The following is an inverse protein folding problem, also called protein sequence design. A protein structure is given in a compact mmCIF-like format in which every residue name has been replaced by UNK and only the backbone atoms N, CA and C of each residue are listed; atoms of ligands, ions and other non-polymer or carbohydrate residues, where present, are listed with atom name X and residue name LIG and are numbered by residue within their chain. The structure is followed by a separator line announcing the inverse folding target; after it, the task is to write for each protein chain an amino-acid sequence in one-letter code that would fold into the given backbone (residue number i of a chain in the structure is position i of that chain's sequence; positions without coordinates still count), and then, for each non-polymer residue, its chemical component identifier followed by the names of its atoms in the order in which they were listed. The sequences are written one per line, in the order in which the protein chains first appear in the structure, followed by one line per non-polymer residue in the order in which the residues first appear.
data_IF_111991219086
#
_entry.id   IF_111991219086
#
_cell.length_a   1.000
_cell.length_b   1.000
_cell.length_c   1.000
_cell.angle_alpha   90.00
_cell.angle_beta   90.00
_cell.angle_gamma   90.00
#
_symmetry.space_group_name_H-M   'P 1'
#
loop_
_entity.id
_entity.type
_entity.pdbx_description
1 polymer ?
#
# COMPACT_ATOMS: atom_id res chain seq x y z
N UNK A 1 -8.92 -7.63 19.43
CA UNK A 1 -9.76 -7.17 18.43
C UNK A 1 -10.32 -7.87 18.02
N UNK A 2 -9.95 -8.14 16.34
CA UNK A 2 -10.34 -9.15 15.43
C UNK A 2 -11.18 -10.58 15.57
N UNK A 3 -9.71 -11.10 16.59
CA UNK A 3 -10.33 -12.27 17.18
C UNK A 3 -11.28 -12.77 18.33
N UNK A 4 -11.84 -11.59 18.94
CA UNK A 4 -13.28 -11.29 19.80
C UNK A 4 -14.24 -10.34 18.89
N UNK A 5 -14.08 -10.59 18.09
CA UNK A 5 -15.06 -9.56 16.79
C UNK A 5 -15.76 -8.15 17.90
N UNK A 6 -15.15 -7.51 18.34
CA UNK A 6 -15.60 -6.96 18.99
C UNK A 6 -16.04 -5.82 18.15
N UNK A 7 -16.97 -5.10 18.25
CA UNK A 7 -17.83 -3.83 17.74
C UNK A 7 -16.91 -2.59 17.32
N UNK A 8 -16.22 -2.50 16.64
CA UNK A 8 -14.98 -1.50 16.39
C UNK A 8 -14.71 -1.39 14.77
N UNK A 9 -14.81 -0.23 14.70
CA UNK A 9 -14.23 -0.33 13.04
C UNK A 9 -12.76 0.91 13.37
N UNK A 10 -11.88 -0.06 12.79
CA UNK A 10 -10.23 0.56 13.21
C UNK A 10 -9.75 1.03 12.08
N UNK A 11 -9.20 2.67 11.91
CA UNK A 11 -8.39 2.95 10.84
C UNK A 11 -6.83 2.73 11.07
N UNK A 12 -6.62 2.34 9.85
CA UNK A 12 -5.12 2.45 9.35
C UNK A 12 -4.83 3.88 8.95
N UNK A 13 -4.37 4.48 9.38
CA UNK A 13 -3.40 5.55 8.36
C UNK A 13 -1.88 4.89 7.74
N UNK A 14 -2.03 4.36 7.17
CA UNK A 14 -0.12 4.27 7.14
C UNK A 14 0.51 5.10 6.02
N UNK A 15 1.47 5.51 6.82
CA UNK A 15 2.39 6.16 6.19
C UNK A 15 3.99 5.06 5.84
N UNK A 16 4.26 4.15 6.41
CA UNK A 16 4.78 3.06 5.64
C UNK A 16 6.26 3.41 6.70
N UNK A 17 6.44 3.70 8.14
CA UNK A 17 7.27 4.01 9.50
C UNK A 17 6.54 4.79 10.42
N UNK A 18 7.34 4.83 11.47
CA UNK A 18 7.85 5.46 12.40
C UNK A 18 7.50 6.69 12.26
N UNK A 19 6.49 7.51 11.70
CA UNK A 19 7.12 9.02 11.49
C UNK A 19 7.51 9.68 12.42
N UNK A 20 6.23 9.97 13.37
CA UNK A 20 6.85 10.96 14.47
C UNK A 20 8.05 10.87 15.54
N UNK A 21 8.98 9.75 15.24
CA UNK A 21 9.99 9.05 16.09
C UNK A 21 11.21 9.52 15.55
N UNK A 22 11.14 9.81 14.13
CA UNK A 22 12.75 10.33 13.17
C UNK A 22 12.23 8.93 12.03
N UNK A 23 11.13 8.74 11.48
CA UNK A 23 11.14 7.74 10.37
C UNK A 23 11.80 6.44 10.78
N UNK A 24 11.64 5.90 11.98
CA UNK A 24 12.08 4.40 12.03
C UNK A 24 10.86 3.15 10.89
N UNK A 25 11.75 2.15 10.99
CA UNK A 25 11.06 0.91 10.07
C UNK A 25 9.62 0.80 11.41
N UNK A 26 8.85 0.30 10.46
CA UNK A 26 7.70 0.03 10.70
C UNK A 26 7.39 -1.64 10.13
N UNK A 27 6.28 -2.54 10.82
CA UNK A 27 6.05 -3.41 9.90
C UNK A 27 5.08 -3.41 8.74
N UNK A 28 5.11 -1.75 8.43
CA UNK A 28 4.56 -1.97 6.91
C UNK A 28 5.74 -1.13 5.69
N UNK A 29 6.88 -0.84 6.27
CA UNK A 29 8.02 -0.51 6.02
C UNK A 29 7.82 -1.15 4.46
N UNK A 30 7.76 -0.70 3.07
CA UNK A 30 8.25 -1.98 2.14
C UNK A 30 9.98 -1.95 1.79
N UNK A 31 10.22 -3.45 1.50
CA UNK A 31 11.24 -3.50 0.88
C UNK A 31 11.82 -2.22 0.60
N UNK A 32 13.40 -2.80 0.64
CA UNK A 32 14.29 -1.18 -0.29
C UNK A 32 14.05 -0.43 0.49
N UNK A 33 13.34 0.49 1.51
CA UNK A 33 13.00 1.34 1.87
C UNK A 33 14.10 1.65 2.55
N UNK A 34 14.61 3.03 2.14
CA UNK A 34 15.47 3.74 3.41
C UNK A 34 14.86 4.16 4.80
N UNK A 35 15.15 3.92 5.64
CA UNK A 35 14.52 4.65 7.22
C UNK A 35 15.40 4.90 8.00
N UNK A 36 15.39 5.40 9.36
CA UNK A 36 16.48 5.74 10.43
C UNK A 36 16.96 4.65 10.57
N UNK A 37 16.07 3.40 10.60
CA UNK A 37 16.93 1.76 10.92
C UNK A 37 16.93 0.72 9.98
N UNK A 38 17.07 1.39 8.50
CA UNK A 38 17.20 0.49 7.87
C UNK A 38 17.47 1.45 6.75
N UNK A 39 19.49 1.84 6.85
CA UNK A 39 20.09 2.27 6.07
C UNK A 39 20.14 2.20 5.24
N UNK A 40 20.60 2.54 3.68
CA UNK A 40 20.92 2.42 2.37
C UNK A 40 22.10 2.31 2.01
N UNK A 41 22.67 1.07 2.88
CA UNK A 41 24.56 1.42 2.85
C UNK A 41 24.46 -0.45 3.42
N UNK A 42 25.40 -0.90 3.01
CA UNK A 42 26.35 -2.67 3.30
C UNK A 42 25.37 -3.29 1.87
N UNK A 43 25.87 -4.44 1.74
CA UNK A 43 25.57 -5.64 0.95
C UNK A 43 23.82 -5.55 0.75
N UNK A 44 22.99 -5.36 1.43
CA UNK A 44 21.70 -5.45 1.72
C UNK A 44 21.13 -3.95 1.68
N UNK A 45 20.66 -2.73 1.46
CA UNK A 45 20.64 -1.33 1.10
C UNK A 45 19.19 -1.60 1.36
N UNK A 46 18.54 -0.73 2.44
CA UNK A 46 17.02 -0.62 3.07
C UNK A 46 16.43 -1.13 3.42
N UNK A 47 15.20 -1.77 3.86
CA UNK A 47 14.44 -2.68 4.03
C UNK A 47 14.28 -4.12 3.63
N UNK A 48 14.39 -5.02 4.32
CA UNK A 48 15.08 -6.56 4.02
C UNK A 48 13.70 -7.08 3.31
N UNK A 49 13.61 -7.42 1.67
CA UNK A 49 12.49 -8.09 1.41
C UNK A 49 11.85 -9.94 2.48
N UNK A 50 11.05 -9.84 2.01
CA UNK A 50 10.19 -10.67 2.76
C UNK A 50 9.79 -10.13 4.42
N UNK A 51 10.17 -9.43 4.93
CA UNK A 51 9.77 -8.86 5.67
C UNK A 51 8.32 -7.66 5.72
N UNK A 52 7.96 -7.47 6.94
CA UNK A 52 6.70 -6.83 6.36
C UNK A 52 4.94 -7.42 7.12
N UNK A 53 3.98 -6.82 7.62
CA UNK A 53 3.06 -7.14 8.01
C UNK A 53 1.78 -6.63 6.79
N UNK A 54 1.37 -7.37 6.30
CA UNK A 54 0.06 -6.86 5.59
C UNK A 54 -0.96 -7.18 6.31
N UNK A 55 -1.46 -6.20 7.20
CA UNK A 55 -2.69 -5.57 7.94
C UNK A 55 -3.66 -6.31 7.57
N UNK A 56 -4.16 -5.73 6.11
CA UNK A 56 -5.59 -5.70 5.95
C UNK A 56 -5.73 -7.75 5.51
N UNK A 57 -4.69 -8.38 4.85
CA UNK A 57 -5.06 -10.09 5.00
C UNK A 57 -5.34 -10.53 6.03
N UNK A 58 -3.95 -9.81 7.17
CA UNK A 58 -4.42 -10.63 8.62
C UNK A 58 -5.98 -10.32 8.85
N UNK A 59 -6.48 -9.56 8.53
CA UNK A 59 -7.96 -8.99 9.07
C UNK A 59 -8.79 -9.63 8.01
N UNK A 60 -8.54 -10.04 6.86
CA UNK A 60 -9.21 -10.90 6.55
C UNK A 60 -9.02 -12.26 6.74
N UNK A 61 -7.82 -12.74 7.51
CA UNK A 61 -7.60 -14.28 7.38
C UNK A 61 -8.47 -14.58 9.53
N UNK A 62 -8.83 -13.45 9.86
CA UNK A 62 -9.85 -13.55 10.79
C UNK A 62 -11.51 -13.00 10.53
N UNK A 63 -12.19 -13.33 9.17
CA UNK A 63 -12.80 -13.40 8.45
C UNK A 63 -13.68 -12.32 9.16
N UNK A 64 -13.22 -10.68 9.56
CA UNK A 64 -14.13 -10.03 10.46
C UNK A 64 -15.11 -9.38 9.03
N UNK A 65 -16.09 -9.18 9.42
CA UNK A 65 -17.44 -8.29 8.72
C UNK A 65 -16.74 -7.70 7.54
N UNK A 66 -16.03 -6.90 7.86
CA UNK A 66 -15.43 -6.09 6.58
C UNK A 66 -14.22 -5.51 6.55
N UNK A 67 -13.29 -5.95 5.53
CA UNK A 67 -11.96 -5.41 5.48
C UNK A 67 -12.23 -3.98 4.03
N UNK A 68 -11.15 -3.55 4.09
CA UNK A 68 -11.15 -2.40 3.15
C UNK A 68 -9.63 -1.73 3.03
N UNK A 69 -8.93 -1.50 2.07
CA UNK A 69 -8.24 -0.86 1.24
C UNK A 69 -8.13 0.52 1.22
N UNK A 70 -7.39 1.89 1.08
CA UNK A 70 -8.00 2.75 0.28
C UNK A 70 -7.06 3.83 0.14
N UNK A 71 -6.74 5.07 -0.29
CA UNK A 71 -5.65 6.06 -0.46
C UNK A 71 -6.33 7.12 -0.19
N UNK A 72 -5.37 8.51 -0.32
CA UNK A 72 -6.01 9.70 -0.18
C UNK A 72 -6.15 10.60 -1.53
N UNK A 73 -5.42 9.73 -2.64
CA UNK A 73 -5.67 10.00 -4.04
C UNK A 73 -7.42 10.20 -4.35
N UNK A 74 -8.61 9.29 -3.99
CA UNK A 74 -9.82 8.99 -4.51
C UNK A 74 -10.45 8.80 -2.76
N UNK A 75 -10.64 10.54 -2.53
CA UNK A 75 -11.58 11.19 -1.47
C UNK A 75 -13.02 9.98 -1.27
N UNK A 76 -13.82 10.26 -2.34
CA UNK A 76 -14.53 9.51 -2.43
C UNK A 76 -14.99 8.07 -2.62
N UNK A 77 -14.01 7.52 -3.23
CA UNK A 77 -14.15 5.75 -2.35
C UNK A 77 -13.48 5.46 -1.03
N UNK A 78 -13.00 6.16 -0.53
CA UNK A 78 -12.41 6.44 1.20
C UNK A 78 -14.16 6.89 1.90
N UNK A 79 -14.73 7.61 1.62
CA UNK A 79 -15.76 7.77 2.25
C UNK A 79 -16.78 6.59 2.51
N UNK A 80 -17.28 6.46 0.73
CA UNK A 80 -18.32 5.02 0.47
C UNK A 80 -17.80 4.30 1.28
N UNK A 81 -16.19 3.59 1.34
CA UNK A 81 -16.01 2.64 2.33
C UNK A 81 -15.95 2.73 3.55
N UNK A 82 -15.64 4.04 4.24
CA UNK A 82 -16.16 4.42 5.79
C UNK A 82 -17.83 4.58 6.01
N UNK A 83 -18.41 4.49 5.37
CA UNK A 83 -20.09 4.98 5.31
C UNK A 83 -20.35 3.64 5.13
N UNK A 84 -19.69 2.35 4.32
CA UNK A 84 -20.55 1.30 4.34
C UNK A 84 -19.72 0.77 5.35
N UNK A 85 -18.70 0.55 5.94
CA UNK A 85 -18.18 0.01 6.93
C UNK A 85 -19.02 0.31 8.14
N UNK A 86 -19.77 1.06 8.45
CA UNK A 86 -20.71 1.40 9.54
C UNK A 86 -21.77 0.89 9.22
N UNK A 87 -22.17 0.37 8.24
CA UNK A 87 -23.60 -0.48 8.17
C UNK A 87 -23.45 -1.85 8.84
N UNK A 88 -21.90 -2.18 9.26
CA UNK A 88 -21.82 -3.57 9.50
C UNK A 88 -21.78 -3.49 11.01
N UNK A 89 -21.99 -5.07 11.90
CA UNK A 89 -21.75 -4.83 13.09
C UNK A 89 -20.35 -5.44 13.30
N UNK A 90 -19.90 -5.62 14.42
CA UNK A 90 -18.90 -6.46 14.71
C UNK A 90 -17.33 -5.38 14.25
N UNK A 91 -16.15 -6.55 14.83
CA UNK A 91 -14.53 -6.21 14.07
C UNK A 91 -15.16 -5.43 12.60
N UNK A 92 -14.28 -4.24 12.11
CA UNK A 92 -14.20 -3.36 10.66
C UNK A 92 -12.66 -3.08 10.51
N UNK A 93 -12.37 -3.01 9.44
CA UNK A 93 -10.93 -2.34 9.53
C UNK A 93 -10.64 -1.63 8.15
N UNK A 94 -10.38 -0.83 8.18
CA UNK A 94 -9.93 0.17 6.97
C UNK A 94 -8.34 0.28 7.25
N UNK A 95 -7.67 0.50 5.83
CA UNK A 95 -6.24 0.66 5.68
C UNK A 95 -6.00 1.40 4.59
N UNK A 96 -5.99 2.72 5.02
CA UNK A 96 -5.17 4.20 3.94
C UNK A 96 -4.32 4.67 3.79
N UNK A 97 -3.54 4.03 2.60
CA UNK A 97 -2.45 4.76 2.19
C UNK A 97 -2.26 6.14 2.29
N UNK A 98 -1.12 7.07 3.15
CA UNK A 98 -1.05 7.93 3.69
C UNK A 98 0.33 8.11 3.22
N UNK A 99 0.61 9.10 2.59
CA UNK A 99 2.06 9.39 1.98
C UNK A 99 2.46 10.55 2.77
N UNK A 100 3.83 10.62 2.97
CA UNK A 100 4.81 11.17 4.37
C UNK A 100 5.42 11.90 3.63
N UNK A 101 5.60 13.26 2.91
CA UNK A 101 6.42 14.07 2.18
C UNK A 101 7.70 14.03 3.04
N UNK A 102 7.46 14.48 4.38
CA UNK A 102 9.09 14.44 5.15
C UNK A 102 9.58 12.95 5.75
N UNK A 103 8.64 11.83 5.60
CA UNK A 103 9.56 10.70 5.98
C UNK A 103 9.89 9.56 4.61
N UNK A 104 8.49 9.99 3.38
CA UNK A 104 9.42 9.76 2.22
C UNK A 104 10.51 10.34 0.98
N UNK A 105 10.52 11.68 1.61
CA UNK A 105 11.81 12.32 1.09
C UNK A 105 10.99 13.10 -0.43
N UNK A 106 9.86 13.28 -0.45
CA UNK A 106 9.17 13.25 -1.44
C UNK A 106 8.73 15.28 -1.40
N UNK A 107 8.10 15.55 -2.61
CA UNK A 107 7.67 17.49 -3.06
C UNK A 107 6.26 17.33 -1.81
N UNK A 108 6.09 18.07 -1.31
CA UNK A 108 4.88 18.59 -0.39
C UNK A 108 3.23 18.60 -1.40
N UNK A 109 3.93 18.85 -2.69
CA UNK A 109 2.13 19.05 -3.86
C UNK A 109 2.12 17.66 -4.40
N UNK A 110 3.51 16.63 -4.21
CA UNK A 110 2.98 15.54 -5.15
C UNK A 110 2.65 14.57 -4.22
N UNK A 111 1.78 14.73 -3.10
CA UNK A 111 1.63 13.46 -2.66
C UNK A 111 0.00 12.82 -3.12
N UNK A 112 -0.63 13.74 -3.45
CA UNK A 112 -1.66 13.20 -4.20
C UNK A 112 -1.30 12.17 -5.17
N UNK A 113 -0.12 12.55 -6.07
CA UNK A 113 0.40 12.10 -7.20
C UNK A 113 1.09 10.57 -6.71
N UNK A 114 1.76 11.25 -5.53
CA UNK A 114 2.87 9.37 -5.15
C UNK A 114 1.46 8.62 -5.03
N UNK A 115 0.47 8.85 -4.25
CA UNK A 115 -0.47 7.89 -3.79
C UNK A 115 -1.85 8.06 -5.06
N UNK A 116 -1.40 8.28 -6.12
CA UNK A 116 -2.23 7.85 -7.11
C UNK A 116 -1.28 6.66 -7.95
N UNK A 117 -0.37 7.04 -7.68
CA UNK A 117 0.75 6.20 -8.45
C UNK A 117 1.05 4.67 -7.64
N UNK A 118 0.68 4.93 -6.46
CA UNK A 118 0.78 3.98 -5.72
C UNK A 118 -0.45 2.44 -5.93
N UNK A 119 -1.47 3.33 -6.57
CA UNK A 119 -2.51 2.06 -7.04
C UNK A 119 -2.17 1.99 -8.83
N UNK A 120 -1.64 2.81 -9.07
CA UNK A 120 -1.47 2.54 -10.75
C UNK A 120 -0.11 1.76 -11.08
N UNK A 121 0.55 1.57 -10.02
CA UNK A 121 1.91 0.65 -10.39
C UNK A 121 1.39 -0.80 -9.81
N UNK A 122 0.61 -1.13 -8.95
CA UNK A 122 0.05 -2.02 -8.62
C UNK A 122 0.74 -2.82 -6.98
N UNK A 123 1.61 -2.02 -6.67
CA UNK A 123 2.26 -1.85 -5.47
C UNK A 123 0.77 -1.84 -4.46
N UNK A 124 0.14 -0.86 -3.91
CA UNK A 124 -0.92 -0.82 -3.30
C UNK A 124 -2.16 -1.34 -3.93
N UNK A 125 -2.73 -1.80 -3.93
CA UNK A 125 -3.87 -2.76 -4.26
C UNK A 125 -5.35 -1.94 -3.21
N UNK A 126 -6.33 -1.45 -4.26
CA UNK A 126 -7.21 -0.88 -3.68
C UNK A 126 -8.88 -2.20 -3.59
N UNK A 127 -9.41 -2.79 -2.59
CA UNK A 127 -10.17 -3.30 -2.48
C UNK A 127 -11.09 -3.29 -1.34
N UNK A 128 -12.37 -4.38 -1.49
CA UNK A 128 -13.09 -4.56 -0.10
C UNK A 128 -13.07 -5.90 -0.43
N UNK A 129 -13.63 -6.26 0.98
CA UNK A 129 -13.49 -8.00 1.49
C UNK A 129 -14.91 -7.82 2.39
N UNK A 130 -15.42 -8.79 2.47
CA UNK A 130 -16.49 -9.29 3.69
C UNK A 130 -16.07 -10.74 4.03
N UNK A 131 -15.90 -11.03 5.11
CA UNK A 131 -15.82 -12.10 5.32
C UNK A 131 -14.58 -13.61 4.89
N UNK A 132 -13.48 -12.22 4.97
CA UNK A 132 -12.12 -13.26 4.58
C UNK A 132 -12.14 -13.32 2.71
N UNK A 133 -13.17 -12.76 1.70
CA UNK A 133 -13.44 -12.98 0.59
C UNK A 133 -13.40 -11.71 -0.07
N UNK A 134 -12.72 -11.31 -1.13
CA UNK A 134 -12.50 -10.20 -1.74
C UNK A 134 -13.56 -10.09 -2.82
N UNK A 135 -14.45 -9.23 -2.54
CA UNK A 135 -16.31 -8.71 -3.27
C UNK A 135 -15.45 -7.99 -4.32
N UNK A 136 -14.76 -6.68 -4.08
CA UNK A 136 -14.56 -5.77 -4.88
C UNK A 136 -13.65 -5.04 -5.09
N UNK A 137 -12.78 -4.73 -6.32
CA UNK A 137 -11.26 -4.11 -6.60
C UNK A 137 -11.62 -3.23 -7.07
N UNK A 138 -10.38 -2.03 -7.02
CA UNK A 138 -10.70 -0.67 -8.49
C UNK A 138 -9.91 -1.32 -9.36
N UNK A 139 -10.24 -0.64 -10.29
CA UNK A 139 -9.79 -1.27 -11.58
C UNK A 139 -8.46 -0.26 -11.88
N UNK A 140 -6.92 -0.73 -12.20
CA UNK A 140 -6.26 0.16 -12.97
C UNK A 140 -6.23 0.44 -14.04
N UNK A 141 -6.75 1.63 -14.40
CA UNK A 141 -7.06 2.19 -15.62
C UNK A 141 -6.39 2.86 -16.29
N UNK A 142 -4.94 3.11 -15.78
CA UNK A 142 -3.74 3.83 -16.53
C UNK A 142 -2.67 3.10 -15.70
N UNK A 143 -2.14 2.13 -16.32
CA UNK A 143 -1.02 1.07 -15.93
C UNK A 143 0.29 2.19 -15.57
N UNK A 144 0.83 2.29 -14.63
CA UNK A 144 2.42 3.31 -14.33
C UNK A 144 3.41 2.11 -14.25
N UNK A 145 4.66 2.40 -14.94
CA UNK A 145 5.90 1.54 -14.31
C UNK A 145 5.92 1.85 -12.55
N UNK A 146 6.77 0.82 -11.68
CA UNK A 146 6.95 0.98 -10.63
C UNK A 146 8.09 1.94 -10.36
N UNK A 147 8.99 2.35 -11.30
CA UNK A 147 10.07 2.81 -11.62
C UNK A 147 9.30 4.82 -10.99
N UNK A 148 8.32 4.83 -11.79
CA UNK A 148 7.62 5.95 -11.70
C UNK A 148 6.95 6.24 -10.52
N UNK A 149 6.80 5.10 -10.08
CA UNK A 149 6.70 5.68 -8.63
C UNK A 149 7.69 5.45 -7.30
N UNK A 150 8.65 5.16 -7.50
CA UNK A 150 10.08 5.10 -6.81
C UNK A 150 10.59 6.24 -6.71
N UNK A 151 10.72 7.09 -7.84
CA UNK A 151 11.77 8.03 -8.69
C UNK A 151 11.34 9.55 -7.76
N UNK A 152 10.27 9.31 -7.32
CA UNK A 152 9.57 10.79 -6.46
C UNK A 152 9.69 10.71 -4.88
N UNK A 153 10.73 9.53 -4.58
CA UNK A 153 10.89 8.98 -3.22
C UNK A 153 12.34 9.04 -2.85
N UNK A 154 12.71 10.29 -2.04
CA UNK A 154 14.73 10.40 -1.67
C UNK A 154 14.36 8.74 -0.76
N UNK A 155 13.50 8.21 -0.30
CA UNK A 155 13.84 6.84 0.65
C UNK A 155 14.01 5.67 -0.40
N UNK A 156 14.21 5.53 -1.99
CA UNK A 156 14.54 4.78 -2.99
C UNK A 156 15.74 5.38 -3.70
N UNK A 157 15.92 6.53 -3.11
CA UNK A 157 16.63 7.49 -4.42
C UNK A 157 18.43 6.55 -5.07
N UNK A 158 19.14 5.26 -3.47
CA UNK A 158 20.02 4.69 -3.79
C UNK A 158 19.72 3.16 -5.05
N UNK A 159 18.30 3.43 -5.29
CA UNK A 159 18.82 2.52 -6.15
C UNK A 159 18.64 2.61 -7.76
N UNK A 160 18.67 4.33 -7.75
CA UNK A 160 19.12 5.03 -8.86
C UNK A 160 20.51 5.26 -9.17
N UNK A 161 21.37 5.92 -8.32
CA UNK A 161 22.42 6.16 -8.04
C UNK A 161 23.25 5.73 -6.94
N UNK A 162 24.03 6.02 -6.76
CA UNK A 162 25.49 5.75 -7.91
C UNK A 162 25.37 5.00 -9.42
N UNK A 163 24.78 3.94 -8.49
CA UNK A 163 24.75 2.54 -9.55
C UNK A 163 23.23 2.04 -9.78
N UNK A 164 22.38 1.99 -11.07
CA UNK A 164 20.98 1.22 -10.91
C UNK A 164 20.96 -0.06 -10.50
N UNK A 165 19.90 -0.20 -9.90
CA UNK A 165 19.92 -1.33 -9.41
C UNK A 165 18.58 -2.11 -10.07
N UNK A 166 18.69 -2.79 -11.25
CA UNK A 166 17.91 -3.44 -11.51
C UNK A 166 16.84 -4.45 -11.01
N UNK A 167 18.10 -5.19 -10.54
CA UNK A 167 17.56 -6.70 -9.70
C UNK A 167 16.69 -5.69 -8.54
N UNK A 168 16.80 -4.60 -7.89
CA UNK A 168 15.60 -4.57 -6.82
C UNK A 168 14.65 -3.54 -7.28
N UNK A 169 14.53 -2.93 -8.48
CA UNK A 169 13.41 -2.64 -9.42
C UNK A 169 12.60 -3.83 -10.01
N UNK A 170 13.04 -4.57 -10.38
CA UNK A 170 12.40 -6.19 -11.15
C UNK A 170 12.03 -6.68 -9.79
N UNK A 171 12.52 -6.97 -8.59
CA UNK A 171 11.91 -7.62 -7.83
C UNK A 171 10.55 -7.03 -7.34
N UNK A 172 10.68 -5.72 -6.61
CA UNK A 172 9.63 -4.52 -6.32
C UNK A 172 8.26 -4.96 -7.74
N UNK A 173 8.61 -4.56 -8.74
CA UNK A 173 7.90 -4.83 -10.25
C UNK A 173 7.06 -6.54 -10.11
N UNK A 174 7.98 -7.12 -9.49
CA UNK A 174 7.32 -8.79 -9.57
C UNK A 174 6.18 -8.80 -8.14
N UNK A 175 6.52 -7.77 -7.31
CA UNK A 175 5.65 -7.70 -5.96
C UNK A 175 4.05 -6.96 -6.75
N UNK A 176 4.25 -5.88 -7.76
CA UNK A 176 3.34 -5.17 -7.88
C UNK A 176 2.52 -6.00 -9.09
N UNK A 177 3.16 -7.13 -9.90
CA UNK A 177 2.30 -7.85 -10.52
C UNK A 177 1.45 -8.98 -10.21
N UNK A 178 2.30 -9.44 -9.04
CA UNK A 178 1.51 -10.56 -8.29
C UNK A 178 0.45 -9.99 -7.51
N UNK A 179 0.54 -8.33 -6.85
CA UNK A 179 -0.75 -8.07 -6.55
C UNK A 179 -1.62 -7.67 -7.43
N UNK A 180 -1.67 -7.08 -8.76
CA UNK A 180 -2.26 -7.34 -10.14
C UNK A 180 -3.07 -8.18 -10.29
N UNK A 181 -2.12 -9.77 -10.04
CA UNK A 181 -2.77 -10.91 -10.80
C UNK A 181 -3.54 -11.29 -9.60
N UNK A 182 -3.38 -10.95 -7.74
CA UNK A 182 -4.27 -11.41 -6.83
C UNK A 182 -5.36 -10.81 -6.89
N UNK A 183 -5.83 -9.15 -7.01
CA UNK A 183 -6.83 -8.65 -6.41
C UNK A 183 -7.65 -8.69 -8.29
N UNK A 184 -6.68 -9.48 -9.39
CA UNK A 184 -7.66 -8.97 -10.44
C UNK A 184 -8.04 -7.38 -10.65
N UNK A 185 -6.50 -6.62 -11.07
CA UNK A 185 -6.78 -4.87 -10.99
C UNK A 185 -6.62 -4.46 -11.95
N UNK A 186 -6.26 -5.51 -13.23
CA UNK A 186 -6.46 -4.82 -14.85
C UNK A 186 -8.07 -5.00 -14.93
N UNK A 187 -8.91 -3.98 -15.75
CA UNK A 187 -9.93 -3.94 -16.43
C UNK A 187 -10.03 -5.38 -17.60
N UNK A 188 -10.90 -6.33 -17.24
CA UNK A 188 -10.84 -7.03 -18.57
C UNK A 188 -11.89 -5.99 -19.44
N UNK A 189 -11.13 -5.01 -20.37
CA UNK A 189 -12.18 -4.50 -21.29
C UNK A 189 -13.04 -5.62 -21.40
N UNK A 190 -13.96 -5.56 -21.68
CA UNK A 190 -15.23 -6.18 -22.55
C UNK A 190 -14.25 -5.83 -24.54
N UNK A 191 -14.28 -7.19 -24.41
CA UNK A 191 -14.39 -7.38 -25.94
C UNK A 191 -15.44 -7.51 -26.13
N UNK A 192 -16.61 -6.42 -26.74
CA UNK A 192 -17.93 -6.26 -26.85
C UNK A 192 -18.14 -5.23 -26.76
N UNK A 193 -18.51 -4.19 -27.66
CA UNK A 193 -19.44 -4.93 -28.87
C UNK A 193 -19.48 -3.26 -30.04
#
# INVERSE_FOLDING_TARGET
MFERNDDVLYICYDNEAYMNTGVQRSGATPPAARTATTQAVGENPGNVFGQGKNLPRIAMAHEIPYVATATVADLRDLEAKVTKAMSFRGARYIHVLVPCPLGWGSQSCDTIKIARLATQSGLFPVFEAEHGEVVASTPIRKRESVEEYLKLQVRYSHLFSPTRRDDVIDHLQAIADKNIARYNLMSTENEGQ
#
